data_IF_390670875847
#
_entry.id   IF_390670875847
#
_cell.length_a   1.000
_cell.length_b   1.000
_cell.length_c   1.000
_cell.angle_alpha   90.00
_cell.angle_beta   90.00
_cell.angle_gamma   90.00
#
_symmetry.space_group_name_H-M   'P 1'
#
loop_
_entity.id
_entity.type
_entity.pdbx_description
1 polymer ?
#
# COMPACT_ATOMS: atom_id res chain seq x y z
N UNK A 1 -34.32 15.84 26.97
CA UNK A 1 -35.03 17.03 25.82
C UNK A 1 -33.62 17.98 24.89
N UNK A 2 -33.55 17.54 24.12
CA UNK A 2 -34.60 17.68 22.79
C UNK A 2 -34.91 19.58 22.72
N UNK A 3 -33.97 20.18 22.22
CA UNK A 3 -34.77 21.48 21.82
C UNK A 3 -34.90 21.37 20.31
N UNK A 4 -36.46 22.01 19.53
CA UNK A 4 -37.11 21.76 18.59
C UNK A 4 -37.14 23.47 18.15
N UNK A 5 -36.09 23.70 16.17
CA UNK A 5 -36.47 24.48 16.03
C UNK A 5 -37.89 24.35 14.97
N UNK A 6 -38.51 25.30 15.57
CA UNK A 6 -40.56 25.29 15.04
C UNK A 6 -40.61 25.89 13.67
N UNK A 7 -40.70 25.64 13.03
CA UNK A 7 -40.68 26.04 11.33
C UNK A 7 -42.68 26.32 11.46
N UNK A 8 -42.86 27.50 11.12
CA UNK A 8 -44.33 27.82 10.85
C UNK A 8 -44.93 27.90 9.29
N UNK A 9 -45.89 27.22 9.00
CA UNK A 9 -46.73 26.81 8.02
C UNK A 9 -48.05 27.57 8.50
N UNK A 10 -48.85 28.02 7.88
CA UNK A 10 -49.98 27.91 8.15
C UNK A 10 -50.93 27.85 7.06
N UNK A 11 -52.02 27.37 7.71
CA UNK A 11 -52.81 26.53 6.46
C UNK A 11 -54.36 26.48 6.61
N UNK A 12 -54.70 27.26 5.53
CA UNK A 12 -56.63 27.68 5.79
C UNK A 12 -56.93 27.65 3.70
N UNK A 13 -57.53 26.94 3.39
CA UNK A 13 -58.48 27.05 2.27
C UNK A 13 -59.29 26.64 1.10
N UNK A 14 -59.89 25.66 0.71
CA UNK A 14 -60.33 26.12 -0.59
C UNK A 14 -60.36 25.33 -1.97
N UNK A 15 -60.24 23.61 -2.24
CA UNK A 15 -61.47 23.17 -3.04
C UNK A 15 -60.71 23.77 -4.62
N UNK A 16 -59.98 22.57 -5.52
CA UNK A 16 -61.07 21.63 -6.37
C UNK A 16 -60.12 20.79 -7.16
N UNK A 17 -59.98 20.02 -8.02
CA UNK A 17 -59.39 18.88 -8.30
C UNK A 17 -58.99 18.89 -10.21
N UNK A 18 -57.63 18.28 -10.58
CA UNK A 18 -57.95 17.67 -11.74
C UNK A 18 -55.90 17.19 -12.17
N UNK A 19 -56.15 15.75 -12.88
CA UNK A 19 -54.73 15.54 -13.37
C UNK A 19 -54.05 16.66 -14.21
N UNK A 20 -53.14 16.13 -14.44
CA UNK A 20 -51.87 16.22 -15.62
C UNK A 20 -50.91 17.39 -16.15
N UNK A 21 -49.45 16.74 -16.23
CA UNK A 21 -48.48 17.74 -17.27
C UNK A 21 -47.02 17.44 -15.83
N UNK A 22 -46.47 16.55 -16.11
CA UNK A 22 -45.40 15.79 -17.42
C UNK A 22 -44.32 17.15 -17.32
N UNK A 23 -43.34 16.12 -17.21
CA UNK A 23 -41.57 15.62 -18.01
C UNK A 23 -41.07 17.35 -18.17
N UNK A 24 -39.70 18.04 -17.88
CA UNK A 24 -38.34 17.16 -18.49
C UNK A 24 -37.33 17.57 -17.53
N UNK A 25 -36.32 16.90 -16.46
CA UNK A 25 -35.00 16.05 -17.50
C UNK A 25 -34.39 15.05 -16.92
N UNK A 26 -34.49 14.08 -17.81
CA UNK A 26 -33.77 13.00 -17.41
C UNK A 26 -32.55 13.47 -18.51
N UNK A 27 -31.55 11.76 -19.00
CA UNK A 27 -30.69 11.86 -19.47
C UNK A 27 -29.07 12.55 -19.93
N UNK A 28 -28.24 12.35 -20.10
CA UNK A 28 -27.90 10.85 -20.12
C UNK A 28 -26.33 10.97 -19.85
N UNK A 29 -25.59 9.63 -18.87
CA UNK A 29 -25.13 8.43 -19.58
C UNK A 29 -23.61 8.35 -19.76
N UNK A 30 -23.05 7.47 -19.24
CA UNK A 30 -22.69 6.42 -19.59
C UNK A 30 -20.88 6.45 -20.03
N UNK A 31 -19.75 5.70 -19.33
CA UNK A 31 -19.25 4.53 -19.71
C UNK A 31 -17.60 4.32 -19.11
N UNK A 32 -17.34 3.78 -18.25
CA UNK A 32 -17.17 2.45 -18.34
C UNK A 32 -17.12 1.40 -17.42
N UNK A 33 -17.86 0.33 -17.60
CA UNK A 33 -17.80 -0.96 -16.30
C UNK A 33 -17.47 -1.82 -17.70
N UNK A 34 -16.78 -2.96 -17.66
CA UNK A 34 -17.21 -4.32 -17.49
C UNK A 34 -15.56 -5.23 -16.51
N UNK A 35 -16.30 -4.93 -14.91
CA UNK A 35 -15.38 -5.93 -14.45
C UNK A 35 -16.27 -6.57 -13.87
N UNK A 36 -16.08 -7.82 -14.21
CA UNK A 36 -17.03 -9.28 -13.26
C UNK A 36 -17.63 -8.65 -12.28
N UNK A 37 -18.74 -8.78 -11.91
CA UNK A 37 -19.81 -9.05 -11.03
C UNK A 37 -19.55 -11.21 -10.68
N UNK A 38 -18.59 -11.17 -10.01
CA UNK A 38 -17.99 -12.83 -9.34
C UNK A 38 -18.67 -12.34 -7.76
N UNK A 39 -20.28 -13.02 -7.98
CA UNK A 39 -20.81 -13.03 -6.86
C UNK A 39 -20.26 -14.79 -6.46
N UNK A 40 -19.21 -14.53 -4.92
CA UNK A 40 -19.00 -15.35 -4.66
C UNK A 40 -20.05 -15.56 -3.29
N UNK A 41 -20.54 -16.69 -4.38
CA UNK A 41 -21.55 -17.99 -3.05
C UNK A 41 -20.93 -18.69 -2.62
N UNK A 42 -20.46 -18.34 -1.20
CA UNK A 42 -19.53 -18.73 -0.05
C UNK A 42 -20.76 -20.00 0.90
N UNK A 43 -20.86 -21.04 0.36
CA UNK A 43 -21.45 -22.08 0.90
C UNK A 43 -20.19 -22.85 1.89
N UNK A 44 -20.43 -22.23 2.93
CA UNK A 44 -19.17 -22.62 4.02
C UNK A 44 -20.59 -24.09 4.82
N UNK A 45 -19.63 -24.67 4.22
CA UNK A 45 -19.60 -26.32 4.56
C UNK A 45 -19.02 -26.64 5.88
N UNK A 46 -19.57 -26.72 6.99
CA UNK A 46 -19.20 -26.62 8.55
C UNK A 46 -19.01 -28.07 8.84
N UNK A 47 -18.16 -28.45 7.92
CA UNK A 47 -17.35 -30.32 8.66
C UNK A 47 -15.74 -30.42 8.68
N UNK A 48 -15.33 -30.52 10.02
CA UNK A 48 -14.17 -30.76 10.32
C UNK A 48 -13.08 -30.28 10.17
N UNK A 49 -12.34 -29.99 11.43
CA UNK A 49 -10.80 -29.62 11.53
C UNK A 49 -10.03 -29.97 10.61
N UNK A 50 -9.61 -30.03 9.61
CA UNK A 50 -7.81 -29.73 8.71
C UNK A 50 -8.04 -28.51 7.86
N UNK A 51 -7.10 -28.02 8.53
CA UNK A 51 -6.51 -26.79 7.82
C UNK A 51 -5.89 -27.34 6.57
N UNK A 52 -6.94 -27.04 5.53
CA UNK A 52 -6.36 -27.30 3.64
C UNK A 52 -5.61 -26.16 3.37
N UNK A 53 -4.77 -26.67 3.05
CA UNK A 53 -3.78 -25.70 2.59
C UNK A 53 -4.18 -25.44 0.81
N UNK A 54 -4.55 -24.94 0.01
CA UNK A 54 -4.98 -25.08 -1.09
C UNK A 54 -3.82 -24.33 -2.30
N UNK A 55 -2.92 -24.25 -1.96
CA UNK A 55 -1.78 -23.77 -2.52
C UNK A 55 -0.29 -24.04 -1.92
N UNK A 56 0.40 -25.01 -2.76
CA UNK A 56 1.39 -25.41 -2.17
C UNK A 56 2.30 -24.77 -3.28
N UNK A 57 3.66 -23.78 -3.00
CA UNK A 57 4.35 -23.57 -3.89
C UNK A 57 5.44 -24.64 -4.06
N UNK A 58 5.86 -24.77 -5.51
CA UNK A 58 7.22 -26.13 -5.63
C UNK A 58 8.18 -25.73 -4.65
N UNK A 59 8.92 -26.74 -4.33
CA UNK A 59 10.73 -26.42 -3.76
C UNK A 59 11.19 -25.71 -5.09
N UNK A 60 12.26 -24.76 -4.58
CA UNK A 60 12.66 -24.04 -3.43
C UNK A 60 11.66 -23.31 -2.70
N UNK A 61 10.68 -22.41 -3.66
CA UNK A 61 9.99 -21.09 -3.32
C UNK A 61 9.20 -21.16 -2.09
N UNK A 62 8.85 -19.84 -1.48
CA UNK A 62 8.57 -19.29 -0.22
C UNK A 62 7.16 -20.02 -0.60
N UNK A 63 6.54 -20.49 0.42
CA UNK A 63 5.66 -21.23 0.94
C UNK A 63 4.38 -19.65 1.41
N UNK A 64 2.94 -20.04 1.22
CA UNK A 64 2.17 -19.36 1.70
C UNK A 64 2.33 -19.37 2.94
N UNK A 65 1.60 -18.17 3.68
CA UNK A 65 1.26 -17.81 5.49
C UNK A 65 -0.11 -17.42 5.30
N UNK A 66 -0.78 -17.92 6.86
CA UNK A 66 -1.93 -16.77 7.02
C UNK A 66 -1.44 -15.95 8.18
N UNK A 67 -0.01 -15.55 8.11
CA UNK A 67 0.81 -14.58 9.40
C UNK A 67 1.51 -14.44 8.74
N UNK A 68 1.65 -12.98 8.71
CA UNK A 68 3.64 -12.20 9.02
C UNK A 68 3.72 -11.90 9.98
N UNK A 69 5.32 -12.44 9.89
CA UNK A 69 6.30 -12.56 11.03
C UNK A 69 5.61 -11.00 12.13
N UNK A 70 5.23 -11.49 13.52
CA UNK A 70 5.21 -10.34 14.29
C UNK A 70 6.19 -9.66 14.30
N UNK A 71 6.50 -8.38 14.39
CA UNK A 71 7.37 -7.23 14.77
C UNK A 71 7.77 -6.85 16.20
N UNK A 72 6.63 -7.52 17.47
CA UNK A 72 6.28 -7.58 18.50
C UNK A 72 6.30 -6.16 18.70
N UNK A 73 7.24 -5.37 19.18
CA UNK A 73 7.94 -4.09 20.16
C UNK A 73 9.20 -3.75 19.29
N UNK A 74 9.24 -3.88 18.42
CA UNK A 74 10.05 -3.66 17.19
C UNK A 74 9.83 -2.25 16.09
N UNK A 75 10.04 -0.63 16.46
CA UNK A 75 10.00 0.23 15.72
C UNK A 75 11.00 0.83 15.07
N UNK A 76 11.35 1.84 14.12
CA UNK A 76 12.69 3.14 14.18
C UNK A 76 12.39 3.81 14.97
N UNK A 77 13.52 4.33 15.67
CA UNK A 77 14.24 5.84 16.22
C UNK A 77 14.74 6.42 14.77
N UNK A 78 14.03 7.95 14.15
CA UNK A 78 14.64 8.23 13.36
C UNK A 78 15.76 9.09 13.59
N UNK A 79 16.97 8.06 12.75
CA UNK A 79 18.60 9.09 12.70
C UNK A 79 18.28 9.44 11.12
N UNK A 80 19.37 10.31 10.86
CA UNK A 80 19.95 11.11 9.86
C UNK A 80 19.69 9.67 8.57
N UNK A 81 19.14 10.29 7.78
CA UNK A 81 18.85 9.36 6.39
C UNK A 81 17.70 8.46 6.41
N UNK A 82 17.02 8.44 7.62
CA UNK A 82 16.00 7.26 7.49
C UNK A 82 14.52 7.96 6.87
N UNK A 83 14.03 7.24 6.06
CA UNK A 83 12.99 7.35 5.47
C UNK A 83 11.26 7.05 6.02
N UNK A 84 10.70 7.31 4.90
CA UNK A 84 9.21 6.93 5.31
C UNK A 84 8.19 7.35 5.84
N UNK A 85 6.98 6.70 6.46
CA UNK A 85 5.79 7.38 7.12
C UNK A 85 6.02 7.85 8.38
N UNK A 86 7.20 7.61 9.17
CA UNK A 86 6.94 8.52 10.32
C UNK A 86 7.72 9.55 10.25
N UNK A 87 8.99 9.96 9.01
CA UNK A 87 9.64 10.43 9.01
C UNK A 87 8.57 11.94 7.89
N UNK A 88 7.17 11.76 7.37
CA UNK A 88 6.27 12.45 6.66
C UNK A 88 5.26 13.17 7.46
N UNK A 89 5.45 11.86 8.37
CA UNK A 89 4.42 12.70 9.95
C UNK A 89 5.37 13.44 10.81
N UNK A 90 6.64 13.68 10.84
CA UNK A 90 7.42 14.30 11.52
C UNK A 90 7.49 15.69 10.71
N UNK A 91 8.00 15.57 8.89
CA UNK A 91 7.82 16.62 8.73
C UNK A 91 6.25 17.43 8.18
N UNK A 92 5.43 17.04 8.30
CA UNK A 92 3.80 17.62 8.32
C UNK A 92 3.50 18.46 9.85
N UNK A 93 4.40 17.67 10.81
CA UNK A 93 4.26 17.87 12.35
C UNK A 93 5.13 19.53 12.61
N UNK A 94 6.14 19.50 11.90
CA UNK A 94 7.15 20.81 11.93
C UNK A 94 6.68 21.72 10.51
N UNK A 95 5.33 21.45 10.06
CA UNK A 95 5.27 22.25 9.07
C UNK A 95 5.92 22.72 7.65
N UNK A 96 7.08 21.54 7.60
CA UNK A 96 7.66 21.68 6.31
C UNK A 96 7.26 20.61 4.78
N UNK A 97 6.28 19.97 5.10
CA UNK A 97 5.84 19.19 4.12
C UNK A 97 5.13 19.72 3.25
N UNK A 98 5.72 18.91 1.87
CA UNK A 98 4.47 19.22 0.80
C UNK A 98 4.61 18.31 -0.22
N UNK A 99 3.73 17.92 -1.13
CA UNK A 99 3.82 16.91 -2.02
C UNK A 99 4.81 16.29 -2.77
N UNK A 100 5.83 17.07 -3.18
CA UNK A 100 6.40 16.94 -3.60
C UNK A 100 8.28 16.70 -2.98
N UNK A 101 8.14 16.53 -1.97
CA UNK A 101 8.97 16.63 -1.04
C UNK A 101 9.04 14.80 -0.78
N UNK A 102 10.57 14.69 -0.38
CA UNK A 102 11.15 13.14 -0.08
C UNK A 102 10.92 13.30 1.93
N UNK A 103 10.19 11.95 2.15
CA UNK A 103 10.32 11.63 3.59
C UNK A 103 11.26 11.08 3.69
N UNK A 104 12.29 11.74 4.11
CA UNK A 104 13.77 11.61 4.53
C UNK A 104 14.03 12.66 5.77
N UNK A 105 15.13 11.85 6.55
CA UNK A 105 15.30 12.76 7.63
C UNK A 105 16.80 13.36 7.06
N UNK A 106 16.66 14.20 5.61
CA UNK A 106 17.64 15.19 5.29
C UNK A 106 18.25 15.89 6.51
N UNK A 107 19.07 16.98 6.46
CA UNK A 107 19.54 18.00 6.87
C UNK A 107 18.86 18.93 7.36
N UNK A 108 17.83 19.88 6.28
CA UNK A 108 16.67 20.25 6.30
C UNK A 108 16.08 19.49 7.07
N UNK A 109 15.65 18.39 7.38
CA UNK A 109 14.69 17.64 8.46
C UNK A 109 15.72 17.68 9.67
N UNK A 110 16.48 17.27 9.87
CA UNK A 110 17.21 17.02 11.10
C UNK A 110 17.46 18.88 11.95
N UNK A 111 17.64 19.68 10.73
CA UNK A 111 18.06 20.98 11.60
C UNK A 111 16.27 21.55 12.15
N UNK A 112 15.43 21.10 11.85
CA UNK A 112 13.79 21.88 12.11
C UNK A 112 13.88 20.66 13.38
N UNK A 113 13.82 19.21 13.43
CA UNK A 113 13.80 18.78 14.35
C UNK A 113 14.46 19.36 15.78
N UNK A 114 15.95 19.50 15.69
CA UNK A 114 16.62 20.33 16.25
C UNK A 114 15.97 21.23 16.93
N UNK A 115 15.30 22.54 15.97
CA UNK A 115 15.03 23.74 16.76
C UNK A 115 13.35 23.34 17.42
N UNK A 116 12.68 22.25 17.03
CA UNK A 116 11.91 21.78 17.25
C UNK A 116 11.98 21.48 19.14
N UNK A 117 13.38 20.61 19.27
CA UNK A 117 13.61 20.07 20.24
C UNK A 117 14.15 20.85 21.44
N UNK A 118 14.93 21.74 21.08
CA UNK A 118 15.14 22.96 21.51
C UNK A 118 14.17 23.73 22.35
N UNK A 119 13.02 24.31 21.22
CA UNK A 119 11.92 24.83 22.03
C UNK A 119 10.77 24.29 23.22
N UNK A 120 11.48 22.82 22.72
CA UNK A 120 10.13 21.94 24.11
C UNK A 120 11.11 21.52 25.06
N UNK A 121 12.63 22.35 25.45
CA UNK A 121 13.38 21.97 26.50
C UNK A 121 14.00 20.60 25.99
N UNK A 122 13.91 19.68 25.29
CA UNK A 122 14.85 18.50 24.96
C UNK A 122 16.06 18.91 24.36
N UNK A 123 16.82 17.55 24.84
CA UNK A 123 18.56 17.63 23.80
C UNK A 123 17.87 17.65 22.57
N UNK A 124 19.00 18.58 21.53
CA UNK A 124 19.07 19.14 20.43
C UNK A 124 19.36 17.88 19.20
N UNK A 125 19.68 17.18 19.74
CA UNK A 125 20.13 15.89 18.89
C UNK A 125 19.90 15.97 17.47
N UNK A 126 18.38 16.05 16.93
CA UNK A 126 17.83 16.28 15.47
C UNK A 126 17.72 14.40 15.41
N UNK A 127 17.57 13.80 16.30
CA UNK A 127 17.25 11.90 16.34
C UNK A 127 15.36 12.14 16.76
N UNK A 128 14.36 11.89 16.16
CA UNK A 128 13.42 11.44 16.86
C UNK A 128 13.08 10.23 17.50
N UNK A 129 13.28 9.60 18.46
CA UNK A 129 12.80 8.60 19.40
C UNK A 129 11.84 8.61 20.15
N UNK A 130 10.94 7.82 20.75
CA UNK A 130 9.75 7.98 21.12
C UNK A 130 9.93 9.12 22.15
N UNK A 131 10.44 10.12 22.98
CA UNK A 131 10.20 11.24 23.77
C UNK A 131 10.14 12.17 23.01
N UNK A 132 10.95 12.24 21.77
CA UNK A 132 10.36 13.47 20.68
C UNK A 132 9.12 13.60 20.37
N UNK A 133 8.71 12.36 19.75
CA UNK A 133 7.49 11.65 19.16
C UNK A 133 6.31 12.54 19.66
N UNK A 134 6.51 11.53 21.26
CA UNK A 134 5.46 11.99 22.47
C UNK A 134 5.21 13.44 22.46
N UNK A 135 6.64 14.48 22.82
CA UNK A 135 6.28 15.90 23.03
C UNK A 135 5.80 16.64 21.53
N UNK A 136 5.80 15.91 20.16
CA UNK A 136 5.92 16.27 18.71
C UNK A 136 4.03 16.27 18.77
N UNK A 137 3.43 15.37 19.98
CA UNK A 137 1.90 14.86 20.13
C UNK A 137 1.53 15.33 18.02
N UNK A 138 1.93 14.08 17.20
CA UNK A 138 1.73 13.76 15.97
C UNK A 138 0.20 13.32 16.15
N UNK A 139 -0.67 12.77 16.93
CA UNK A 139 -1.68 12.05 16.91
C UNK A 139 -1.98 10.94 16.27
N UNK A 140 -0.42 10.19 16.19
CA UNK A 140 0.00 9.01 15.79
C UNK A 140 0.67 7.70 16.56
N UNK A 141 0.46 6.86 16.70
CA UNK A 141 0.85 5.86 17.94
C UNK A 141 2.75 6.24 17.70
N UNK A 142 3.70 5.60 18.34
CA UNK A 142 5.05 5.51 18.11
C UNK A 142 5.23 4.35 17.22
N UNK A 143 4.43 3.16 17.10
CA UNK A 143 4.52 2.33 16.27
C UNK A 143 3.84 2.21 14.54
N UNK A 144 4.14 3.94 14.12
CA UNK A 144 2.79 3.65 12.93
C UNK A 144 3.58 3.07 11.90
N UNK A 145 4.47 3.22 12.13
CA UNK A 145 5.66 2.23 10.64
C UNK A 145 5.69 0.56 10.79
N UNK A 146 4.75 0.08 11.59
CA UNK A 146 4.80 -1.34 11.54
C UNK A 146 3.66 -1.77 11.13
N UNK A 147 2.85 -1.08 10.19
CA UNK A 147 1.78 -1.91 9.34
C UNK A 147 1.88 -2.87 8.52
N UNK A 148 1.58 -3.94 8.34
CA UNK A 148 1.57 -4.93 7.94
C UNK A 148 -0.04 -5.24 6.75
N UNK A 149 -0.08 -5.62 6.50
CA UNK A 149 -1.43 -6.36 5.14
C UNK A 149 -1.73 -7.52 6.18
N UNK A 150 -2.95 -7.93 6.09
CA UNK A 150 -3.27 -9.14 6.57
C UNK A 150 -3.63 -9.90 5.44
N UNK A 151 -2.77 -11.46 5.65
CA UNK A 151 -2.69 -11.80 4.72
C UNK A 151 -4.11 -12.82 4.32
N UNK A 152 -4.43 -13.53 3.26
CA UNK A 152 -5.33 -14.13 3.12
C UNK A 152 -5.32 -15.53 3.53
N UNK A 153 -6.52 -16.15 4.27
CA UNK A 153 -6.33 -17.61 4.75
C UNK A 153 -5.55 -18.71 4.11
N UNK A 154 -5.06 -19.84 4.66
CA UNK A 154 -4.58 -20.66 3.92
C UNK A 154 -5.60 -21.67 2.53
N UNK A 155 -6.61 -21.91 2.94
CA UNK A 155 -7.59 -22.07 2.42
C UNK A 155 -7.81 -21.57 0.54
N UNK A 156 -7.12 -20.04 1.03
CA UNK A 156 -7.09 -19.63 -0.68
C UNK A 156 -6.64 -20.30 -1.82
N UNK A 157 -6.72 -20.78 -2.78
CA UNK A 157 -5.73 -20.88 -3.85
C UNK A 157 -5.04 -20.47 -4.93
N UNK A 158 -4.13 -20.37 -5.48
CA UNK A 158 -3.40 -19.93 -6.29
C UNK A 158 -3.85 -18.22 -7.12
N UNK A 159 -4.85 -18.71 -7.64
CA UNK A 159 -5.56 -17.49 -8.20
C UNK A 159 -6.30 -16.60 -7.53
N UNK A 160 -6.75 -16.87 -6.16
CA UNK A 160 -7.50 -15.96 -5.11
C UNK A 160 -6.27 -15.51 -4.39
N UNK A 161 -4.78 -16.12 -4.33
CA UNK A 161 -4.04 -14.90 -3.80
C UNK A 161 -3.50 -13.86 -4.54
N UNK A 162 -3.60 -14.78 -5.84
CA UNK A 162 -2.95 -13.30 -6.77
C UNK A 162 -4.20 -12.01 -7.37
N UNK A 163 -5.62 -12.77 -7.17
CA UNK A 163 -6.41 -11.80 -6.75
C UNK A 163 -6.45 -10.96 -5.50
N UNK A 164 -6.21 -11.14 -4.26
CA UNK A 164 -6.04 -10.80 -3.16
C UNK A 164 -4.96 -9.34 -3.41
N UNK A 165 -3.69 -10.03 -3.70
CA UNK A 165 -2.67 -8.68 -4.08
C UNK A 165 -3.40 -7.61 -5.37
N UNK A 166 -3.82 -8.07 -6.54
CA UNK A 166 -3.64 -7.01 -7.26
C UNK A 166 -5.40 -6.41 -6.55
N UNK A 167 -6.34 -6.89 -5.87
CA UNK A 167 -7.32 -5.94 -5.02
C UNK A 167 -6.84 -4.85 -3.99
N UNK A 168 -5.80 -5.40 -3.07
CA UNK A 168 -5.16 -5.00 -2.60
C UNK A 168 -4.70 -3.46 -3.37
N UNK A 169 -3.55 -3.52 -4.37
CA UNK A 169 -2.61 -2.47 -5.06
C UNK A 169 -3.82 -1.56 -5.33
N UNK A 170 -5.08 -2.41 -6.39
CA UNK A 170 -5.85 -1.61 -6.63
C UNK A 170 -6.79 -0.35 -5.98
N UNK A 171 -7.08 -1.19 -4.64
CA UNK A 171 -7.30 -0.60 -3.47
C UNK A 171 -6.30 0.93 -3.42
N UNK A 172 -5.59 0.73 -3.26
CA UNK A 172 -4.36 2.08 -3.12
C UNK A 172 -4.30 3.10 -3.86
N UNK A 173 -4.93 2.53 -5.06
CA UNK A 173 -5.39 3.89 -6.56
C UNK A 173 -5.33 4.96 -6.02
N UNK A 174 -4.67 6.62 -5.80
CA UNK A 174 -4.93 7.77 -5.23
C UNK A 174 -4.15 8.04 -4.31
N UNK A 175 -3.84 6.62 -3.64
CA UNK A 175 -2.62 6.93 -2.13
C UNK A 175 -1.44 8.08 -2.76
N UNK A 176 -1.04 8.73 -2.01
CA UNK A 176 0.45 9.29 -2.31
C UNK A 176 1.37 8.59 -2.33
N UNK A 177 2.19 9.02 -3.35
CA UNK A 177 3.48 8.38 -3.14
C UNK A 177 4.58 8.94 -1.63
N UNK A 178 4.67 8.26 -1.08
CA UNK A 178 5.92 8.56 0.01
C UNK A 178 7.11 7.60 0.00
N UNK A 179 8.58 8.44 -0.02
CA UNK A 179 9.70 7.56 -0.05
C UNK A 179 10.40 6.76 1.15
N UNK A 180 10.35 5.82 0.65
CA UNK A 180 10.55 4.93 2.04
C UNK A 180 9.07 4.33 2.86
N UNK A 181 8.12 4.42 2.46
CA UNK A 181 6.74 4.36 2.47
C UNK A 181 6.14 2.62 2.63
N UNK A 182 6.20 2.48 3.90
CA UNK A 182 5.43 0.93 3.51
C UNK A 182 4.06 0.84 4.24
N UNK A 183 3.37 2.23 4.69
CA UNK A 183 2.26 2.36 5.25
C UNK A 183 0.63 1.96 4.41
N UNK A 184 -0.40 2.92 5.18
CA UNK A 184 -1.54 2.45 4.44
C UNK A 184 -2.18 3.29 3.81
N UNK A 185 -3.15 2.89 3.36
CA UNK A 185 -3.59 4.58 1.99
C UNK A 185 -3.40 5.98 2.45
N UNK A 186 -3.34 6.36 3.96
CA UNK A 186 -2.90 7.56 3.93
C UNK A 186 -1.75 8.47 4.32
N UNK A 187 -0.87 7.55 4.62
CA UNK A 187 0.48 7.46 5.20
C UNK A 187 0.91 7.49 3.31
N UNK A 188 0.76 6.26 2.16
CA UNK A 188 1.71 6.15 1.51
C UNK A 188 2.31 5.23 0.80
N UNK A 189 2.66 4.79 0.18
CA UNK A 189 3.74 3.79 -0.54
C UNK A 189 4.49 4.76 -1.42
N UNK A 190 5.69 4.25 -1.01
CA UNK A 190 6.94 3.69 -2.35
C UNK A 190 6.86 2.94 -3.41
N UNK A 191 7.82 2.53 -4.41
CA UNK A 191 7.10 1.61 -5.30
C UNK A 191 7.29 0.09 -4.66
N UNK A 192 8.23 -0.10 -3.51
CA UNK A 192 8.27 -1.60 -3.56
C UNK A 192 7.96 -1.33 -1.51
N UNK A 193 7.26 -0.46 -1.50
CA UNK A 193 6.58 -0.68 0.13
C UNK A 193 4.98 -0.61 -0.18
N UNK A 194 4.58 -0.31 -1.43
CA UNK A 194 3.33 -0.61 -2.17
C UNK A 194 3.70 -2.47 -1.98
N UNK A 195 4.59 -3.19 -2.62
CA UNK A 195 5.20 -4.51 -3.37
C UNK A 195 5.01 -5.13 -2.46
N UNK A 196 5.55 -4.94 -1.24
CA UNK A 196 5.67 -5.54 0.19
C UNK A 196 4.50 -5.80 0.70
N UNK A 197 3.43 -4.93 0.77
CA UNK A 197 2.35 -5.13 1.16
C UNK A 197 1.10 -6.04 0.39
N UNK A 198 1.18 -5.71 -0.85
CA UNK A 198 0.82 -7.15 -1.43
C UNK A 198 0.97 -8.04 -1.70
N UNK A 199 2.58 -8.59 -1.15
CA UNK A 199 2.74 -9.87 -1.12
C UNK A 199 2.21 -10.12 0.09
N UNK A 200 2.48 -9.33 1.19
CA UNK A 200 2.02 -9.47 2.53
C UNK A 200 0.89 -9.97 2.83
N UNK A 201 -0.23 -9.50 1.65
CA UNK A 201 -1.78 -9.63 1.57
C UNK A 201 -1.93 -10.93 0.58
N UNK A 202 -1.16 -11.53 0.09
CA UNK A 202 -1.00 -12.70 -1.17
C UNK A 202 -0.79 -13.86 0.19
N UNK A 203 -0.15 -13.61 1.32
CA UNK A 203 0.54 -14.15 2.03
C UNK A 203 2.05 -14.91 1.85
N UNK A 204 2.80 -14.27 1.62
CA UNK A 204 3.68 -14.33 1.18
C UNK A 204 4.94 -13.62 2.53
N UNK A 205 5.50 -13.98 3.23
CA UNK A 205 6.29 -13.05 3.84
C UNK A 205 8.05 -13.86 3.90
N UNK A 206 8.59 -12.69 2.96
CA UNK A 206 9.95 -12.25 2.51
C UNK A 206 10.79 -12.01 3.38
N UNK A 207 10.90 -12.86 5.07
CA UNK A 207 12.05 -12.65 5.81
C UNK A 207 13.43 -12.83 5.24
N UNK A 208 14.25 -11.80 5.41
CA UNK A 208 13.60 -10.89 6.57
C UNK A 208 13.83 -9.74 5.92
N UNK A 209 12.90 -9.38 4.71
CA UNK A 209 12.59 -8.13 4.19
C UNK A 209 11.07 -7.71 4.83
N UNK A 210 11.28 -6.21 5.53
CA UNK A 210 10.54 -6.08 5.98
C UNK A 210 9.58 -4.61 6.17
N UNK A 211 8.75 -4.38 6.44
CA UNK A 211 8.83 -2.64 6.65
C UNK A 211 9.21 -1.30 7.28
N UNK A 212 10.25 -2.35 8.57
CA UNK A 212 11.19 -1.74 9.07
C UNK A 212 12.08 -1.04 8.39
N UNK A 213 12.69 -2.67 8.16
CA UNK A 213 14.21 -1.96 7.39
C UNK A 213 13.78 -1.30 5.58
N UNK A 214 12.75 -1.65 5.31
CA UNK A 214 11.89 -0.43 4.56
C UNK A 214 12.63 0.87 4.28
N UNK A 215 12.22 1.41 5.86
CA UNK A 215 12.65 2.99 6.22
C UNK A 215 14.19 3.26 6.51
N UNK A 216 15.00 1.96 6.17
CA UNK A 216 16.54 2.41 6.25
C UNK A 216 17.56 3.11 5.45
N UNK A 217 18.22 4.28 5.91
CA UNK A 217 18.63 4.59 4.60
C UNK A 217 19.56 3.93 3.46
N UNK A 218 19.98 2.84 3.87
CA UNK A 218 20.98 2.07 2.61
C UNK A 218 20.35 1.07 2.73
N UNK A 219 18.99 0.86 2.95
CA UNK A 219 18.15 -0.37 2.21
C UNK A 219 17.17 0.02 1.03
N UNK A 220 17.21 -1.04 0.36
CA UNK A 220 16.38 -0.47 -1.08
C UNK A 220 15.82 -2.01 -0.71
N UNK A 221 14.51 -2.20 -0.51
CA UNK A 221 13.51 -3.38 -0.52
C UNK A 221 13.10 -3.72 -1.96
N UNK A 222 13.31 -2.89 -3.07
CA UNK A 222 12.95 -2.99 -4.09
C UNK A 222 14.32 -4.39 -4.98
N UNK A 223 15.21 -3.73 -4.27
CA UNK A 223 16.58 -4.57 -5.08
C UNK A 223 16.61 -6.21 -3.82
N UNK A 224 16.35 -5.91 -2.78
CA UNK A 224 16.25 -6.78 -2.13
C UNK A 224 15.19 -8.01 -2.53
N UNK A 225 14.02 -7.80 -2.86
CA UNK A 225 12.67 -8.06 -3.39
C UNK A 225 13.31 -9.29 -4.68
N UNK A 226 14.20 -7.92 -5.29
CA UNK A 226 14.23 -8.71 -6.79
C UNK A 226 15.79 -10.09 -6.59
N UNK A 227 15.92 -9.99 -5.49
CA UNK A 227 17.32 -10.77 -5.49
C UNK A 227 17.05 -11.96 -4.43
N UNK A 228 15.99 -12.18 -4.18
CA UNK A 228 15.22 -13.01 -2.93
C UNK A 228 15.23 -14.35 -3.40
N UNK A 229 15.89 -15.06 -2.81
CA UNK A 229 16.64 -16.48 -3.93
C UNK A 229 15.16 -17.80 -3.56
N UNK A 230 14.16 -17.16 -2.63
CA UNK A 230 13.02 -17.89 -2.69
C UNK A 230 11.57 -17.47 -3.02
N UNK A 231 12.30 -16.56 -4.46
CA UNK A 231 10.84 -16.08 -5.32
C UNK A 231 11.51 -17.07 -6.62
N UNK A 232 10.47 -16.98 -7.63
CA UNK A 232 10.72 -17.96 -8.99
C UNK A 232 10.98 -16.67 -10.00
N UNK A 233 12.20 -16.45 -10.70
CA UNK A 233 12.30 -15.80 -12.16
C UNK A 233 12.20 -16.16 -12.72
N UNK A 234 11.16 -15.27 -13.81
CA UNK A 234 10.81 -15.84 -14.82
C UNK A 234 11.47 -14.93 -16.34
N UNK A 235 11.80 -14.83 -17.58
CA UNK A 235 11.74 -13.72 -18.32
C UNK A 235 10.84 -13.39 -18.42
N UNK A 236 11.29 -11.38 -18.43
CA UNK A 236 10.31 -10.80 -18.17
C UNK A 236 8.93 -10.63 -19.74
N UNK A 237 9.15 -10.91 -20.56
CA UNK A 237 8.32 -11.18 -21.58
C UNK A 237 6.94 -12.73 -21.35
N UNK A 238 7.75 -13.24 -20.35
CA UNK A 238 6.72 -14.84 -19.85
C UNK A 238 6.05 -13.83 -18.65
N UNK A 239 6.36 -12.58 -18.27
CA UNK A 239 5.52 -12.17 -17.69
C UNK A 239 3.90 -12.55 -17.17
N UNK A 240 3.03 -12.88 -16.31
CA UNK A 240 1.60 -13.10 -15.84
C UNK A 240 0.97 -12.47 -14.91
N UNK A 241 -0.42 -12.48 -15.23
CA UNK A 241 -0.81 -11.44 -14.02
C UNK A 241 -0.52 -12.11 -12.49
N UNK A 242 -0.08 -11.14 -11.89
CA UNK A 242 0.31 -11.37 -10.53
C UNK A 242 1.49 -11.27 -10.86
N UNK A 243 2.64 -11.30 -11.43
CA UNK A 243 3.81 -11.04 -11.30
C UNK A 243 4.50 -9.89 -10.80
N UNK A 244 5.43 -9.57 -10.36
CA UNK A 244 6.20 -8.27 -10.36
C UNK A 244 7.35 -8.25 -11.27
N UNK A 245 7.19 -6.83 -11.82
CA UNK A 245 8.10 -6.27 -13.12
C UNK A 245 8.99 -5.41 -12.04
N UNK A 246 10.35 -5.28 -12.44
CA UNK A 246 11.68 -4.50 -12.05
C UNK A 246 11.94 -3.49 -12.88
N UNK A 247 12.60 -2.58 -12.71
CA UNK A 247 13.14 -1.66 -13.67
C UNK A 247 14.57 -1.37 -13.02
N UNK A 248 15.30 -1.01 -13.76
CA UNK A 248 16.98 -0.89 -13.45
C UNK A 248 17.56 0.53 -14.21
N UNK A 249 18.55 1.01 -13.35
CA UNK A 249 19.24 2.18 -13.95
C UNK A 249 20.28 1.59 -15.43
N UNK A 250 20.81 2.29 -15.50
CA UNK A 250 21.98 2.14 -16.85
C UNK A 250 23.32 1.02 -16.37
N UNK A 251 23.05 1.09 -15.31
CA UNK A 251 24.05 -0.15 -14.39
C UNK A 251 23.44 -1.61 -14.62
N UNK A 252 22.43 -1.53 -14.96
CA UNK A 252 21.39 -2.92 -14.11
C UNK A 252 21.06 -2.94 -12.34
N UNK A 253 21.38 -1.58 -12.33
CA UNK A 253 20.70 -1.84 -10.45
C UNK A 253 19.51 -1.51 -10.58
N UNK A 254 18.10 -2.51 -9.91
CA UNK A 254 17.07 -1.92 -9.94
C UNK A 254 16.76 -0.90 -9.11
N UNK A 255 15.79 0.14 -9.63
CA UNK A 255 15.58 0.97 -9.05
C UNK A 255 14.04 1.71 -8.75
N UNK A 256 13.33 0.56 -9.61
CA UNK A 256 11.85 0.62 -9.49
C UNK A 256 11.07 -0.63 -9.73
N UNK A 257 10.30 -0.69 -9.08
CA UNK A 257 8.43 -2.11 -8.94
C UNK A 257 7.47 -1.61 -9.43
N UNK A 258 6.91 -2.86 -9.73
CA UNK A 258 5.26 -2.53 -10.10
C UNK A 258 4.82 -3.78 -10.07
N UNK A 259 3.53 -4.24 -9.68
CA UNK A 259 2.34 -5.72 -9.68
C UNK A 259 1.91 -5.36 -11.24
N UNK A 260 2.30 -6.31 -12.00
CA UNK A 260 1.93 -6.50 -12.93
C UNK A 260 0.10 -7.43 -13.04
N UNK A 261 -0.21 -6.92 -13.76
CA UNK A 261 -1.95 -7.00 -14.17
C UNK A 261 -2.27 -7.51 -15.04
N UNK A 262 -1.68 -7.63 -16.22
CA UNK A 262 -2.31 -8.45 -17.31
C UNK A 262 -2.03 -7.38 -18.12
N UNK A 263 -2.34 -7.67 -19.20
CA UNK A 263 -2.52 -7.01 -20.53
C UNK A 263 -1.61 -5.65 -20.60
N UNK A 264 -0.42 -5.88 -20.91
CA UNK A 264 0.63 -4.59 -20.54
C UNK A 264 0.39 -3.76 -19.63
N UNK A 265 -0.88 -3.80 -18.45
CA UNK A 265 -0.86 -2.85 -17.60
C UNK A 265 0.19 -3.34 -16.16
N UNK A 266 0.04 -2.00 -14.76
CA UNK A 266 0.92 -2.41 -14.05
C UNK A 266 0.46 -1.65 -13.13
N UNK A 267 -0.01 -1.69 -11.95
CA UNK A 267 -0.63 -0.71 -10.94
C UNK A 267 1.06 -0.69 -9.91
N UNK A 268 1.53 0.80 -9.82
CA UNK A 268 3.13 1.26 -9.00
C UNK A 268 2.74 2.70 -8.74
N UNK A 269 3.51 3.03 -7.81
CA UNK A 269 3.54 4.18 -7.36
C UNK A 269 4.95 4.58 -7.11
N UNK A 270 5.46 5.45 -8.09
CA UNK A 270 6.68 6.22 -9.25
C UNK A 270 7.75 7.24 -8.46
N UNK A 271 6.75 8.48 -8.27
CA UNK A 271 7.51 9.20 -7.87
C UNK A 271 6.68 10.66 -6.98
N UNK A 272 7.39 11.46 -6.25
CA UNK A 272 6.55 12.03 -5.39
C UNK A 272 5.85 12.81 -5.88
N UNK A 273 4.29 13.40 -5.46
CA UNK A 273 3.19 14.43 -6.27
C UNK A 273 2.36 13.31 -7.35
N UNK A 274 2.85 11.63 -7.61
CA UNK A 274 2.56 11.05 -8.44
C UNK A 274 1.95 10.18 -8.02
N UNK A 275 0.19 10.29 -7.69
CA UNK A 275 -0.34 9.30 -6.56
C UNK A 275 -0.22 7.78 -7.41
N UNK A 276 -0.09 6.88 -6.59
CA UNK A 276 -0.81 5.29 -6.75
C UNK A 276 -1.57 5.16 -8.10
N UNK A 277 -1.23 4.38 -9.12
CA UNK A 277 -2.07 4.68 -10.74
C UNK A 277 -2.20 3.45 -10.95
N UNK A 278 -3.08 2.80 -12.37
CA UNK A 278 -3.05 2.25 -13.28
C UNK A 278 -1.88 2.70 -14.26
N UNK A 279 -0.90 2.10 -14.61
CA UNK A 279 0.12 2.56 -16.03
C UNK A 279 0.25 1.19 -17.51
N UNK A 280 1.11 1.87 -18.36
CA UNK A 280 1.53 0.88 -18.92
C UNK A 280 2.61 0.35 -18.36
N UNK A 281 2.80 -1.19 -19.18
CA UNK A 281 4.30 -1.35 -18.71
C UNK A 281 5.45 -0.47 -19.49
N UNK A 282 6.08 0.36 -18.71
CA UNK A 282 7.50 1.00 -19.70
C UNK A 282 8.57 -0.09 -20.03
N UNK A 283 8.75 -0.46 -21.44
CA UNK A 283 9.95 -1.11 -21.37
C UNK A 283 11.33 -0.89 -21.43
N UNK A 284 11.76 0.73 -21.72
CA UNK A 284 13.01 1.15 -21.47
C UNK A 284 13.76 0.59 -20.13
N UNK A 285 14.51 0.06 -19.85
CA UNK A 285 15.17 -0.29 -18.61
C UNK A 285 14.36 -1.45 -18.08
N UNK A 286 13.42 -1.73 -18.16
CA UNK A 286 12.89 -3.58 -17.68
C UNK A 286 13.66 -4.10 -17.74
N UNK A 287 13.65 -4.72 -16.39
CA UNK A 287 14.77 -6.33 -16.18
C UNK A 287 14.32 -6.95 -16.78
N UNK A 288 15.49 -7.67 -17.10
CA UNK A 288 14.98 -9.29 -17.56
C UNK A 288 14.23 -10.44 -17.73
N UNK A 289 14.11 -10.13 -16.25
CA UNK A 289 13.30 -11.48 -15.69
C UNK A 289 12.47 -10.34 -14.59
N UNK A 290 11.05 -11.07 -14.20
CA UNK A 290 10.20 -10.73 -13.48
C UNK A 290 9.97 -11.59 -12.40
N UNK A 291 9.55 -11.45 -10.96
CA UNK A 291 9.38 -12.50 -10.29
C UNK A 291 7.96 -12.84 -10.39
N UNK A 292 8.07 -14.14 -10.16
CA UNK A 292 6.60 -14.82 -10.18
C UNK A 292 6.15 -15.34 -8.45
N UNK A 293 5.76 -14.53 -7.74
CA UNK A 293 5.21 -14.96 -6.48
C UNK A 293 4.81 -16.22 -5.99
N UNK A 294 4.11 -16.74 -7.31
CA UNK A 294 2.88 -17.77 -6.80
C UNK A 294 3.27 -18.79 -7.82
N UNK A 295 4.34 -19.41 -7.98
CA UNK A 295 5.26 -20.89 -9.31
C UNK A 295 4.19 -21.72 -9.33
N UNK A 296 4.09 -22.03 -10.34
CA UNK A 296 3.30 -23.52 -10.41
C UNK A 296 4.46 -24.71 -10.67
N UNK A 297 4.26 -25.74 -10.39
CA UNK A 297 5.43 -26.91 -10.61
C UNK A 297 5.36 -27.05 -12.34
N UNK A 298 6.67 -27.57 -12.39
CA UNK A 298 7.25 -27.39 -14.53
C UNK A 298 5.91 -28.46 -14.65
N UNK A 299 5.15 -28.42 -15.54
CA UNK A 299 4.84 -29.25 -16.99
C UNK A 299 5.49 -29.96 -17.41
#
# INVERSE_FOLDING_TARGET
MLASVKIMVSNTGRRTPKKLILAIITTALIALSPFLHISSSYAADSKGTTSHISYHAPYPYLQVTDHITSLGNATNTLTPGFNGVKVKIVQQKLGIWYEQQLASMDDATIAAVRSFQRRVGLPATGVVDETTWKYMNTGWMWRIDTYQATPVPLWENREQRINAMIRFASQQIGSSYTWGGAGFYALGFDCSGLMLQTLYRGGLDPQPINVLLHAYPDYRTSQELYKYPHFKHVPVEKRERGDIVFYTDRNGQVIHTALYIGNDQIIHTDWMGRPARIDTVFKPRIAPTAIRPFPREAS
#
